data_IF_403508541905
#
_entry.id   IF_403508541905
#
_cell.length_a   1.000
_cell.length_b   1.000
_cell.length_c   1.000
_cell.angle_alpha   90.00
_cell.angle_beta   90.00
_cell.angle_gamma   90.00
#
_symmetry.space_group_name_H-M   'P 1'
#
loop_
_entity.id
_entity.type
_entity.pdbx_description
1 polymer ?
#
# COMPACT_ATOMS: atom_id res chain seq x y z
N UNK A 1 24.31 3.81 -16.21
CA UNK A 1 23.13 4.49 -15.74
C UNK A 1 21.84 3.64 -14.84
N UNK A 2 21.62 4.22 -13.66
CA UNK A 2 20.87 3.56 -12.70
C UNK A 2 19.47 3.66 -13.13
N UNK A 3 18.63 2.45 -13.41
CA UNK A 3 17.28 3.13 -13.77
C UNK A 3 16.67 3.08 -12.57
N UNK A 4 15.64 3.85 -12.25
CA UNK A 4 14.87 3.84 -10.99
C UNK A 4 13.97 2.76 -10.90
N UNK A 5 14.50 2.39 -9.28
CA UNK A 5 13.51 1.42 -8.80
C UNK A 5 12.03 1.91 -8.81
N UNK A 6 10.91 1.29 -9.10
CA UNK A 6 9.56 0.87 -9.64
C UNK A 6 8.53 -0.04 -8.32
N UNK A 7 7.90 1.31 -7.69
CA UNK A 7 7.02 0.95 -6.18
C UNK A 7 5.82 1.41 -6.66
N UNK A 8 4.96 -0.15 -6.08
CA UNK A 8 3.48 -0.05 -6.19
C UNK A 8 3.46 0.28 -4.58
N UNK A 9 2.22 1.38 -4.05
CA UNK A 9 2.03 1.51 -2.68
C UNK A 9 0.45 1.11 -3.05
N UNK A 10 0.06 -0.08 -1.98
CA UNK A 10 -0.88 -0.30 -2.20
C UNK A 10 -1.79 0.05 -1.22
N UNK A 11 -2.95 0.72 -0.62
CA UNK A 11 -3.73 0.71 0.58
C UNK A 11 -4.79 1.60 0.50
N UNK A 12 -5.88 1.78 1.52
CA UNK A 12 -7.18 1.85 1.51
C UNK A 12 -7.57 3.40 1.06
N UNK A 13 -8.41 3.51 -0.16
CA UNK A 13 -9.03 4.86 -0.39
C UNK A 13 -9.40 5.25 0.98
N UNK A 14 -8.78 6.39 1.69
CA UNK A 14 -9.36 6.46 3.49
C UNK A 14 -10.70 7.15 3.67
N UNK A 15 -11.35 7.86 2.65
CA UNK A 15 -12.54 8.24 2.65
C UNK A 15 -13.59 7.15 3.07
N UNK A 16 -13.42 6.13 2.64
CA UNK A 16 -14.11 4.63 2.53
C UNK A 16 -13.55 4.06 4.29
N UNK A 17 -13.17 4.69 5.22
CA UNK A 17 -12.94 3.88 6.16
C UNK A 17 -13.71 4.66 7.31
N UNK A 18 -14.39 3.85 8.38
CA UNK A 18 -14.82 4.33 9.74
C UNK A 18 -14.00 4.29 10.90
N UNK A 19 -13.54 5.56 10.69
CA UNK A 19 -12.33 5.33 11.76
C UNK A 19 -12.80 5.56 12.88
N UNK A 20 -14.49 5.75 13.33
CA UNK A 20 -15.31 5.73 14.77
C UNK A 20 -14.96 4.22 14.70
N UNK A 21 -14.83 3.47 14.34
CA UNK A 21 -14.91 1.67 14.60
C UNK A 21 -14.38 1.63 15.84
N UNK A 22 -14.10 0.43 16.53
CA UNK A 22 -13.29 0.19 17.58
C UNK A 22 -12.39 -0.60 17.35
N UNK A 23 -12.01 -0.90 15.80
CA UNK A 23 -10.62 -1.68 15.08
C UNK A 23 -9.57 -0.51 14.83
N UNK A 24 -9.93 0.93 14.87
CA UNK A 24 -9.23 1.99 14.87
C UNK A 24 -9.16 2.68 16.08
N UNK A 25 -9.11 1.68 17.47
CA UNK A 25 -8.92 2.78 19.04
C UNK A 25 -7.62 2.58 19.02
N UNK A 26 -6.32 1.90 18.74
CA UNK A 26 -5.13 1.95 18.47
C UNK A 26 -4.81 3.29 18.03
N UNK A 27 -5.33 3.87 17.31
CA UNK A 27 -4.79 5.30 16.19
C UNK A 27 -5.66 6.08 16.64
N UNK A 28 -6.10 6.84 17.81
CA UNK A 28 -6.64 7.70 18.64
C UNK A 28 -6.60 9.15 17.17
N UNK A 29 -7.74 10.02 17.39
CA UNK A 29 -7.42 10.71 15.99
C UNK A 29 -7.39 10.81 14.57
N UNK A 30 -7.28 9.50 14.28
CA UNK A 30 -6.87 9.23 13.08
C UNK A 30 -8.08 9.50 12.35
N UNK A 31 -7.64 10.31 10.96
CA UNK A 31 -8.81 10.36 10.13
C UNK A 31 -8.55 10.39 8.72
N UNK A 32 -9.44 10.28 7.75
CA UNK A 32 -9.47 10.19 6.13
C UNK A 32 -8.19 11.29 5.33
N UNK A 33 -8.20 12.78 6.01
CA UNK A 33 -7.41 13.61 5.99
C UNK A 33 -5.67 13.69 5.96
N UNK A 34 -5.60 12.96 7.61
CA UNK A 34 -4.28 12.90 8.05
C UNK A 34 -3.47 11.22 7.26
N UNK A 35 -4.52 9.98 7.26
CA UNK A 35 -3.75 9.13 6.22
C UNK A 35 -3.77 9.70 4.97
N UNK A 36 -4.32 10.03 3.99
CA UNK A 36 -3.90 10.91 3.07
C UNK A 36 -2.88 11.54 3.02
N UNK A 37 -2.46 12.70 3.83
CA UNK A 37 -1.88 13.02 4.33
C UNK A 37 -0.36 12.45 4.47
N UNK A 38 -0.16 10.87 4.44
CA UNK A 38 0.58 10.49 5.21
C UNK A 38 0.96 9.98 3.92
N UNK A 39 0.02 9.56 3.42
CA UNK A 39 0.39 8.63 2.11
C UNK A 39 1.09 9.60 1.04
N UNK A 40 0.81 10.91 1.16
CA UNK A 40 1.40 11.83 -0.39
C UNK A 40 2.76 11.98 0.50
N UNK A 41 2.80 11.76 1.74
CA UNK A 41 3.98 12.48 2.35
C UNK A 41 5.36 11.30 2.33
N UNK A 42 4.71 10.13 2.23
CA UNK A 42 5.46 8.85 1.87
C UNK A 42 5.95 8.74 0.27
N UNK A 43 5.05 8.82 -0.23
CA UNK A 43 4.79 9.00 -2.14
C UNK A 43 6.33 10.32 -2.40
N UNK A 44 5.87 11.32 -1.56
CA UNK A 44 7.31 12.67 -2.02
C UNK A 44 8.42 11.91 -1.49
N UNK A 45 8.56 11.45 -0.56
CA UNK A 45 9.97 10.56 0.37
C UNK A 45 10.66 10.03 -0.58
N UNK A 46 9.85 8.65 -1.00
CA UNK A 46 10.33 8.10 -2.47
C UNK A 46 10.24 8.27 -3.03
N UNK A 47 9.91 9.01 -3.84
CA UNK A 47 10.47 10.05 -4.93
C UNK A 47 11.51 10.98 -4.93
N UNK A 48 12.12 11.57 -3.55
CA UNK A 48 13.26 12.02 -2.94
C UNK A 48 13.82 10.98 -3.02
N UNK A 49 14.15 9.87 -3.24
CA UNK A 49 15.18 8.94 -2.52
C UNK A 49 15.64 7.84 -4.00
N UNK A 50 14.90 8.68 -5.20
CA UNK A 50 15.50 8.24 -6.43
C UNK A 50 13.66 6.77 -7.31
N UNK A 51 12.87 6.56 -6.16
CA UNK A 51 12.15 6.18 -6.71
C UNK A 51 10.85 6.71 -7.83
N UNK A 52 10.50 5.42 -8.30
CA UNK A 52 9.16 5.54 -9.34
C UNK A 52 8.31 5.13 -8.60
N UNK A 53 7.40 5.95 -7.88
CA UNK A 53 5.87 5.31 -7.00
C UNK A 53 4.58 5.90 -7.64
N UNK A 54 4.46 5.05 -7.14
CA UNK A 54 3.04 4.60 -7.92
C UNK A 54 1.46 4.21 -6.47
N UNK A 55 0.95 5.03 -6.33
CA UNK A 55 -0.70 4.87 -4.91
C UNK A 55 -1.09 4.27 -5.89
N UNK A 56 -1.85 3.14 -5.42
CA UNK A 56 -2.72 2.11 -5.87
C UNK A 56 -4.10 2.59 -4.57
N UNK A 57 -4.84 3.01 -4.43
CA UNK A 57 -5.40 3.33 -3.52
C UNK A 57 -7.26 2.25 -3.87
N UNK A 58 -7.69 1.39 -2.98
CA UNK A 58 -7.98 0.27 -3.28
C UNK A 58 -9.51 0.55 -2.05
N UNK A 59 -10.84 -0.24 -2.74
CA UNK A 59 -11.62 -0.26 -1.67
C UNK A 59 -11.50 -0.71 -0.54
N UNK A 60 -13.12 -1.69 -0.33
CA UNK A 60 -13.52 -2.27 0.99
C UNK A 60 -13.35 -3.87 0.70
N UNK A 61 -12.86 -3.77 -0.74
CA UNK A 61 -12.75 -5.85 -1.20
C UNK A 61 -13.63 -5.72 -2.57
N UNK A 62 -14.53 -4.72 -3.16
CA UNK A 62 -15.74 -4.53 -4.41
C UNK A 62 -14.96 -4.95 -5.39
N UNK A 63 -13.53 -4.04 -6.21
CA UNK A 63 -13.23 -3.84 -6.60
C UNK A 63 -11.63 -4.05 -6.49
N UNK A 64 -11.11 -4.29 -5.32
CA UNK A 64 -9.85 -4.26 -4.95
C UNK A 64 -8.83 -5.11 -5.98
N UNK A 65 -9.24 -5.82 -5.76
CA UNK A 65 -7.99 -7.09 -7.08
C UNK A 65 -8.37 -6.59 -8.19
N UNK A 66 -9.22 -5.86 -8.82
CA UNK A 66 -9.33 -5.47 -10.14
C UNK A 66 -8.06 -4.54 -10.66
N UNK A 67 -8.56 -3.42 -9.51
CA UNK A 67 -7.43 -2.62 -9.92
C UNK A 67 -6.05 -2.71 -9.44
N UNK A 68 -5.87 -3.51 -8.46
CA UNK A 68 -4.53 -4.21 -8.57
C UNK A 68 -4.26 -4.83 -9.65
N UNK A 69 -4.91 -5.78 -10.35
CA UNK A 69 -4.38 -6.58 -11.22
C UNK A 69 -4.09 -5.98 -12.39
N UNK A 70 -5.22 -4.59 -12.83
CA UNK A 70 -4.83 -3.87 -14.27
C UNK A 70 -3.83 -3.22 -14.01
N UNK A 71 -3.32 -2.56 -12.58
CA UNK A 71 -1.88 -2.12 -12.31
C UNK A 71 -0.46 -2.90 -12.91
N UNK A 72 -0.98 -4.15 -12.22
CA UNK A 72 0.34 -4.87 -12.52
C UNK A 72 0.39 -5.85 -14.09
N UNK A 73 -0.73 -5.49 -14.72
CA UNK A 73 -0.87 -5.47 -16.56
C UNK A 73 0.10 -4.48 -17.10
N UNK A 74 0.13 -3.29 -16.55
CA UNK A 74 0.16 -1.91 -17.20
C UNK A 74 1.97 -1.92 -17.00
N UNK A 75 2.49 -2.62 -15.96
CA UNK A 75 4.00 -2.12 -15.45
C UNK A 75 4.34 -3.49 -14.36
N UNK A 76 5.87 -3.38 -14.67
CA UNK A 76 6.09 -4.55 -13.56
C UNK A 76 7.02 -3.28 -12.25
N UNK A 77 6.71 -3.81 -10.98
CA UNK A 77 7.31 -3.30 -10.04
C UNK A 77 8.66 -4.21 -9.27
N UNK A 78 9.31 -3.52 -9.25
CA UNK A 78 10.35 -3.80 -8.36
C UNK A 78 9.98 -3.95 -6.88
N UNK A 79 9.14 -3.18 -6.51
CA UNK A 79 8.88 -3.52 -5.06
C UNK A 79 7.52 -3.09 -5.27
N UNK A 80 6.49 -3.73 -3.99
CA UNK A 80 4.88 -3.70 -4.00
C UNK A 80 4.44 -3.66 -2.17
N UNK A 81 4.19 -2.71 -1.80
CA UNK A 81 3.67 -2.42 -0.36
C UNK A 81 2.56 -2.23 -0.15
N UNK A 82 1.96 -3.61 0.82
CA UNK A 82 0.67 -3.73 1.48
C UNK A 82 1.13 -2.47 2.68
N UNK A 83 -0.12 -1.26 2.48
CA UNK A 83 -0.62 -0.52 3.97
C UNK A 83 -0.79 -1.69 5.31
N UNK A 84 -0.11 -0.83 6.17
CA UNK A 84 -0.56 -1.63 7.59
C UNK A 84 -2.26 -1.59 7.64
N UNK A 85 -2.85 -0.62 7.25
CA UNK A 85 -4.33 -0.64 7.38
C UNK A 85 -5.04 -1.89 6.62
N UNK A 86 -4.58 -2.21 5.36
CA UNK A 86 -5.08 -3.38 4.73
C UNK A 86 -4.54 -5.07 5.86
N UNK A 87 -3.57 -4.44 6.24
CA UNK A 87 -2.49 -6.05 7.14
C UNK A 87 -3.30 -6.26 8.34
N UNK A 88 -3.22 -5.46 8.76
CA UNK A 88 -3.55 -5.38 10.32
C UNK A 88 -5.15 -4.87 11.30
N UNK A 89 -5.89 -4.71 10.61
CA UNK A 89 -7.26 -4.69 10.82
C UNK A 89 -8.05 -6.11 10.34
N UNK A 90 -8.07 -6.55 11.57
CA UNK A 90 -8.88 -8.11 11.42
C UNK A 90 -10.48 -7.92 10.85
N UNK A 91 -10.81 -7.30 10.41
CA UNK A 91 -12.10 -7.64 9.12
C UNK A 91 -11.48 -7.20 7.94
N UNK A 92 -10.40 -7.08 7.69
CA UNK A 92 -9.52 -7.16 6.25
C UNK A 92 -8.72 -8.15 5.73
N UNK A 93 -8.74 -9.23 6.83
CA UNK A 93 -7.69 -10.30 6.67
C UNK A 93 -7.98 -11.11 5.46
N UNK A 94 -9.16 -11.19 5.13
CA UNK A 94 -9.26 -12.04 3.84
C UNK A 94 -8.75 -11.25 2.62
N UNK A 95 -9.14 -9.95 2.76
CA UNK A 95 -8.72 -9.15 1.39
C UNK A 95 -7.47 -9.27 1.71
N UNK A 96 -6.56 -8.96 2.63
CA UNK A 96 -5.08 -9.07 2.44
C UNK A 96 -4.81 -10.36 1.85
N UNK A 97 -5.81 -11.72 1.97
CA UNK A 97 -5.05 -12.86 1.88
C UNK A 97 -5.05 -13.02 0.09
N UNK A 98 -5.81 -12.59 -0.29
CA UNK A 98 -6.52 -12.17 -1.50
C UNK A 98 -5.55 -11.27 -2.31
N UNK A 99 -5.16 -10.30 -1.82
CA UNK A 99 -3.92 -9.43 -1.96
C UNK A 99 -2.71 -10.28 -2.75
N UNK A 100 -2.47 -10.99 -1.52
CA UNK A 100 -0.55 -11.46 -1.43
C UNK A 100 -1.16 -12.91 -2.53
N UNK A 101 -1.85 -13.39 -2.69
CA UNK A 101 -1.78 -14.62 -3.70
C UNK A 101 -2.24 -13.71 -5.01
N UNK A 102 -3.19 -12.98 -5.46
CA UNK A 102 -3.03 -12.25 -6.70
C UNK A 102 -1.37 -11.71 -7.32
N UNK A 103 -0.74 -10.90 -5.53
CA UNK A 103 1.09 -10.25 -6.16
C UNK A 103 1.50 -11.37 -6.66
N UNK A 104 1.52 -12.64 -5.84
CA UNK A 104 2.10 -14.05 -6.44
C UNK A 104 2.02 -14.54 -7.58
N UNK A 105 0.84 -14.69 -8.07
CA UNK A 105 0.09 -15.01 -9.33
C UNK A 105 0.93 -13.99 -10.45
N UNK A 106 0.79 -12.56 -10.30
CA UNK A 106 0.88 -11.58 -11.15
C UNK A 106 2.17 -11.24 -11.17
N UNK A 107 3.18 -11.01 -10.24
CA UNK A 107 3.86 -10.46 -9.70
C UNK A 107 4.63 -10.91 -8.95
N UNK A 108 5.53 -11.87 -9.66
CA UNK A 108 6.42 -13.11 -8.64
C UNK A 108 7.59 -12.46 -8.45
N UNK A 109 8.16 -11.91 -9.80
CA UNK A 109 9.93 -10.80 -9.51
C UNK A 109 9.63 -9.58 -8.65
N UNK A 110 8.05 -9.40 -7.95
CA UNK A 110 8.82 -8.54 -7.05
C UNK A 110 8.85 -8.47 -5.67
N UNK A 111 9.49 -7.78 -4.82
CA UNK A 111 9.75 -7.69 -3.70
C UNK A 111 8.30 -7.16 -2.91
N UNK A 112 7.58 -7.90 -2.10
CA UNK A 112 6.80 -7.57 -1.11
C UNK A 112 7.23 -6.99 0.23
N UNK A 113 6.98 -5.97 0.83
CA UNK A 113 7.11 -5.16 1.75
C UNK A 113 6.26 -4.71 2.54
N UNK A 114 6.07 -4.26 3.65
CA UNK A 114 4.86 -3.75 4.75
C UNK A 114 5.43 -2.87 5.67
N UNK A 115 4.52 -2.00 5.64
CA UNK A 115 5.25 -0.75 6.51
C UNK A 115 3.87 -1.31 7.93
N UNK A 116 4.69 -0.95 8.64
CA UNK A 116 3.73 -0.67 10.34
C UNK A 116 2.93 0.18 10.48
N UNK A 117 3.01 1.74 10.41
CA UNK A 117 2.05 2.38 10.18
C UNK A 117 2.49 3.14 8.89
N UNK A 118 1.59 4.84 8.61
CA UNK A 118 1.81 5.38 7.79
C UNK A 118 2.70 6.22 7.68
N UNK A 119 3.61 6.47 8.60
CA UNK A 119 5.16 7.21 8.53
C UNK A 119 5.83 6.23 8.26
N UNK A 120 6.28 5.01 8.31
CA UNK A 120 7.07 4.12 7.77
C UNK A 120 7.59 3.38 6.41
N UNK A 121 6.56 4.40 5.47
CA UNK A 121 6.45 3.39 4.21
C UNK A 121 7.96 3.15 3.51
N UNK A 122 8.55 4.83 3.55
CA UNK A 122 9.99 4.69 3.21
C UNK A 122 11.02 4.10 3.39
N UNK A 123 11.03 3.78 4.75
CA UNK A 123 11.76 2.59 5.46
C UNK A 123 11.65 0.82 5.16
N UNK A 124 10.36 0.71 4.80
CA UNK A 124 9.89 -0.74 4.50
C UNK A 124 9.99 -1.11 3.31
N UNK A 125 10.22 -0.03 1.99
CA UNK A 125 10.77 -0.28 0.93
C UNK A 125 12.51 -0.15 0.45
N UNK A 126 12.94 0.72 1.46
CA UNK A 126 14.64 0.31 1.34
C UNK A 126 15.50 -0.52 2.14
N UNK A 127 13.87 -1.56 2.84
CA UNK A 127 14.78 -2.77 3.22
C UNK A 127 15.25 -3.76 2.28
N UNK A 128 14.35 -3.71 1.24
CA UNK A 128 14.48 -4.69 -0.11
C UNK A 128 14.83 -4.30 -1.41
N UNK A 129 14.89 -3.02 -1.38
CA UNK A 129 16.02 -2.40 -3.00
C UNK A 129 16.93 -2.66 -2.68
#
# INVERSE_FOLDING_TARGET
MTQKKSVLVIGFEPTLLDFSSPEFAAFPGLDAAKVLQALKADEARLKDLGCDVELCLIDLGETAETVVRDRLRRKQFDCILIGAGVRTIPSHFILFERLINLLHAHAPQARLCFNTNPGDTAEAVQRWL
#
